data_IF_124836281792
#
_entry.id   IF_124836281792
#
_cell.length_a   1.000
_cell.length_b   1.000
_cell.length_c   1.000
_cell.angle_alpha   90.00
_cell.angle_beta   90.00
_cell.angle_gamma   90.00
#
_symmetry.space_group_name_H-M   'P 1'
#
loop_
_entity.id
_entity.type
_entity.pdbx_description
1 polymer ?
#
# COMPACT_ATOMS: atom_id res chain seq x y z
N UNK A 1 -9.66 -1.54 1.28
CA UNK A 1 -8.61 -3.10 1.38
C UNK A 1 -7.66 -2.24 2.32
N UNK A 2 -6.84 -1.50 2.35
CA UNK A 2 -5.56 -1.41 2.60
C UNK A 2 -5.42 -0.96 4.07
N UNK A 3 -6.29 -0.07 4.61
CA UNK A 3 -6.39 0.36 6.03
C UNK A 3 -6.86 -0.76 6.73
N UNK A 4 -8.01 -1.83 6.30
CA UNK A 4 -8.56 -2.38 7.13
C UNK A 4 -7.38 -3.71 7.46
N UNK A 5 -6.71 -3.90 6.37
CA UNK A 5 -5.68 -4.63 6.71
C UNK A 5 -4.93 -4.42 7.74
N UNK A 6 -4.21 -3.29 7.54
CA UNK A 6 -3.04 -2.45 8.26
C UNK A 6 -4.06 -2.45 9.69
N UNK A 7 -4.96 -1.97 9.93
CA UNK A 7 -5.93 -2.15 11.62
C UNK A 7 -5.95 -3.42 11.98
N UNK A 8 -6.19 -4.53 10.96
CA UNK A 8 -5.91 -5.66 11.97
C UNK A 8 -4.27 -6.38 12.15
N UNK A 9 -3.50 -6.16 11.05
CA UNK A 9 -2.28 -6.76 11.24
C UNK A 9 -1.56 -5.07 12.92
N UNK A 10 -2.17 -4.29 13.15
CA UNK A 10 -2.17 -3.95 14.26
C UNK A 10 -2.48 -4.60 15.64
N UNK A 11 -3.49 -5.33 15.48
CA UNK A 11 -3.73 -5.59 16.46
C UNK A 11 -3.17 -7.16 16.68
N UNK A 12 -2.65 -7.55 15.84
CA UNK A 12 -1.70 -8.72 16.11
C UNK A 12 -0.77 -8.25 16.75
N UNK A 13 -0.03 -7.02 16.47
CA UNK A 13 1.25 -6.34 17.36
C UNK A 13 1.13 -6.06 18.56
N UNK A 14 -0.04 -5.62 18.73
CA UNK A 14 -0.43 -5.23 19.96
C UNK A 14 -0.94 -6.47 21.40
N UNK A 15 -1.48 -7.39 21.02
CA UNK A 15 -0.99 -8.63 21.25
C UNK A 15 0.33 -9.59 21.40
N UNK A 16 1.09 -8.70 21.27
CA UNK A 16 2.70 -9.24 21.34
C UNK A 16 2.75 -10.25 19.88
N UNK A 17 2.25 -10.16 19.07
CA UNK A 17 2.61 -11.48 18.09
C UNK A 17 3.22 -11.01 17.15
N UNK A 18 4.85 -11.33 16.61
CA UNK A 18 5.39 -11.01 15.07
C UNK A 18 4.49 -11.77 13.82
N UNK A 19 4.84 -11.01 12.78
CA UNK A 19 4.30 -11.48 11.70
C UNK A 19 4.63 -11.14 10.39
N UNK A 20 4.49 -12.34 9.85
CA UNK A 20 4.90 -12.35 8.45
C UNK A 20 4.16 -12.26 7.57
N UNK A 21 3.63 -10.73 6.86
CA UNK A 21 2.80 -10.76 6.29
C UNK A 21 2.66 -11.00 4.41
N UNK A 22 2.06 -11.60 3.81
CA UNK A 22 2.07 -11.58 2.20
C UNK A 22 0.65 -11.61 1.55
N UNK A 23 0.71 -11.19 0.08
CA UNK A 23 -0.58 -10.94 -0.25
C UNK A 23 -0.56 -11.88 -1.25
N UNK A 24 -1.87 -12.22 -1.84
CA UNK A 24 -2.44 -13.55 -1.83
C UNK A 24 -1.81 -13.99 -3.46
N UNK A 25 -1.52 -13.12 -3.80
CA UNK A 25 -0.62 -13.28 -5.35
C UNK A 25 1.10 -13.46 -4.94
N UNK A 26 1.28 -13.65 -3.59
CA UNK A 26 2.75 -13.80 -3.88
C UNK A 26 2.73 -15.47 -3.29
N UNK A 27 3.74 -16.08 -3.99
CA UNK A 27 4.15 -17.17 -3.95
C UNK A 27 5.44 -17.81 -3.17
N UNK A 28 5.98 -18.75 -2.14
CA UNK A 28 6.91 -19.18 -1.81
C UNK A 28 7.35 -20.61 -2.48
N UNK A 29 8.58 -19.93 -3.22
CA UNK A 29 8.70 -21.60 -3.53
C UNK A 29 10.26 -22.18 -2.96
N UNK A 30 10.43 -21.77 -1.64
CA UNK A 30 11.34 -21.67 -0.61
C UNK A 30 10.91 -20.78 0.76
N UNK A 31 11.25 -21.83 1.72
CA UNK A 31 11.08 -21.28 3.33
C UNK A 31 11.86 -20.06 3.19
N UNK A 32 10.86 -18.90 3.66
CA UNK A 32 11.52 -17.50 3.80
C UNK A 32 11.83 -17.79 5.23
N UNK A 33 11.54 -18.04 6.45
CA UNK A 33 12.61 -18.03 7.57
C UNK A 33 14.12 -17.64 7.54
N UNK A 34 14.81 -18.73 6.91
CA UNK A 34 16.23 -18.70 6.79
C UNK A 34 16.50 -17.49 6.58
N UNK A 35 16.04 -16.82 6.09
CA UNK A 35 16.73 -15.72 4.65
C UNK A 35 15.95 -13.98 5.40
N UNK A 36 15.36 -13.83 6.74
CA UNK A 36 14.80 -13.10 7.63
C UNK A 36 15.74 -12.24 8.37
N UNK A 37 15.90 -10.97 8.70
CA UNK A 37 16.96 -10.47 9.35
C UNK A 37 16.03 -10.70 11.40
N UNK A 38 16.96 -11.07 12.06
CA UNK A 38 16.01 -11.45 13.20
C UNK A 38 16.25 -9.75 14.36
N UNK A 39 17.41 -9.42 13.87
CA UNK A 39 17.95 -7.89 14.62
C UNK A 39 17.66 -6.50 13.78
N UNK A 40 16.16 -6.74 13.26
CA UNK A 40 15.40 -5.66 12.54
C UNK A 40 14.05 -5.51 13.27
N UNK A 41 13.34 -4.65 13.37
CA UNK A 41 11.88 -4.41 13.77
C UNK A 41 10.92 -4.76 12.40
N UNK A 42 11.32 -4.05 11.41
CA UNK A 42 10.33 -3.68 10.20
C UNK A 42 11.39 -4.26 9.54
N UNK A 43 10.97 -5.05 8.23
CA UNK A 43 11.61 -5.44 7.13
C UNK A 43 10.62 -5.68 5.81
N UNK A 44 10.83 -5.22 4.72
CA UNK A 44 9.62 -4.73 3.75
C UNK A 44 10.26 -5.41 2.05
N UNK A 45 9.96 -6.26 1.32
CA UNK A 45 10.62 -6.21 0.34
C UNK A 45 10.41 -4.78 -0.92
N UNK A 46 10.82 -5.23 -2.20
CA UNK A 46 10.64 -4.07 -2.90
C UNK A 46 11.02 -4.60 -4.00
N UNK A 47 10.68 -4.08 -5.08
CA UNK A 47 10.42 -4.43 -6.89
C UNK A 47 11.63 -4.14 -7.35
N UNK A 48 12.59 -3.53 -6.72
CA UNK A 48 13.81 -3.01 -7.51
C UNK A 48 15.02 -3.01 -6.15
N UNK A 49 15.91 -3.82 -6.48
CA UNK A 49 16.71 -4.01 -5.18
C UNK A 49 18.71 -3.16 -6.02
N UNK A 50 18.96 -2.25 -5.76
CA UNK A 50 20.36 -2.34 -6.21
C UNK A 50 21.69 -3.24 -5.42
N UNK A 51 21.20 -4.11 -4.31
CA UNK A 51 21.70 -5.40 -3.52
C UNK A 51 22.18 -4.74 -2.40
N UNK A 52 22.21 -3.22 -2.29
CA UNK A 52 22.14 -3.14 -0.72
C UNK A 52 21.10 -2.93 -0.11
N UNK A 53 20.94 -3.89 0.91
CA UNK A 53 19.64 -3.62 1.72
C UNK A 53 18.77 -2.70 2.43
N UNK A 54 19.96 -1.43 2.94
CA UNK A 54 19.80 -0.59 3.95
C UNK A 54 19.97 0.46 2.70
N UNK A 55 19.74 0.73 1.71
CA UNK A 55 19.64 1.68 0.85
C UNK A 55 17.97 2.13 0.43
N UNK A 56 17.63 3.80 0.80
CA UNK A 56 16.55 4.13 0.91
C UNK A 56 16.19 4.24 -0.68
N UNK A 57 17.13 4.00 -1.67
CA UNK A 57 16.81 4.33 -2.62
C UNK A 57 16.10 2.83 -3.30
N UNK A 58 15.69 1.94 -3.24
CA UNK A 58 15.23 0.82 -2.99
C UNK A 58 13.60 0.73 -3.75
N UNK A 59 13.49 0.45 -4.29
CA UNK A 59 11.23 0.94 -4.54
C UNK A 59 10.70 -0.13 -4.04
N UNK A 60 10.36 -0.19 -2.76
CA UNK A 60 9.77 -0.84 -1.22
C UNK A 60 8.14 -1.05 -1.73
N UNK A 61 8.07 -1.88 -1.78
CA UNK A 61 6.98 -2.99 -1.66
C UNK A 61 6.30 -4.06 -0.64
N UNK A 62 5.14 -3.26 -0.48
CA UNK A 62 4.57 -3.81 1.32
C UNK A 62 3.77 -5.12 1.15
N UNK A 63 3.99 -5.67 -0.28
CA UNK A 63 2.85 -6.85 -0.37
C UNK A 63 3.81 -8.19 0.02
N UNK A 64 5.44 -8.19 1.19
CA UNK A 64 5.74 -8.95 1.74
C UNK A 64 6.37 -8.18 2.63
N UNK A 65 6.50 -8.80 3.78
CA UNK A 65 7.02 -7.83 5.18
C UNK A 65 6.73 -8.75 6.47
N UNK A 66 8.07 -8.79 7.17
CA UNK A 66 8.22 -9.27 8.14
C UNK A 66 7.91 -8.03 9.48
N UNK A 67 7.08 -8.54 10.58
CA UNK A 67 7.60 -7.74 11.55
C UNK A 67 7.44 -7.94 12.60
N UNK A 68 7.96 -7.25 13.97
CA UNK A 68 8.49 -7.87 15.02
C UNK A 68 7.60 -6.76 16.18
N UNK A 69 6.84 -7.81 16.91
CA UNK A 69 6.02 -7.17 17.77
C UNK A 69 6.90 -6.11 18.94
N UNK A 70 7.19 -4.85 19.03
CA UNK A 70 7.71 -4.49 20.18
C UNK A 70 6.59 -2.80 20.36
N UNK A 71 7.24 -2.24 21.09
CA UNK A 71 6.69 -0.78 21.19
C UNK A 71 7.01 0.10 19.98
N UNK A 72 7.74 0.13 19.63
CA UNK A 72 8.11 0.93 18.50
C UNK A 72 7.19 0.33 16.91
N UNK A 73 6.75 -0.88 16.37
CA UNK A 73 6.22 -0.97 15.77
C UNK A 73 4.82 -1.50 15.96
N UNK A 74 4.44 -1.24 17.15
CA UNK A 74 2.80 -0.99 17.47
C UNK A 74 2.63 0.77 17.23
N UNK A 75 3.54 1.51 17.86
CA UNK A 75 3.05 2.84 17.18
C UNK A 75 3.02 3.48 15.87
N UNK A 76 4.44 2.51 15.64
CA UNK A 76 4.51 2.30 13.92
C UNK A 76 3.19 2.54 12.99
N UNK A 77 2.62 1.28 12.85
CA UNK A 77 1.61 0.63 12.93
C UNK A 77 0.46 1.92 13.02
N UNK A 78 -0.10 2.39 14.29
CA UNK A 78 -0.83 3.05 14.88
C UNK A 78 -1.20 4.43 14.19
N UNK A 79 0.59 4.93 13.89
CA UNK A 79 0.36 6.25 13.07
C UNK A 79 0.42 6.04 11.93
N UNK A 80 0.61 4.71 11.02
CA UNK A 80 0.15 4.85 9.52
C UNK A 80 -1.04 4.42 9.24
N UNK A 81 -1.81 4.01 10.46
CA UNK A 81 -2.79 3.70 9.88
C UNK A 81 -3.87 5.52 10.41
N UNK A 82 -3.43 5.97 10.92
CA UNK A 82 -4.06 7.40 11.18
C UNK A 82 -3.78 8.26 10.04
N UNK A 83 -2.37 7.96 9.03
CA UNK A 83 -2.43 8.67 7.78
C UNK A 83 -3.78 8.62 7.29
N UNK A 84 -4.63 7.25 6.89
CA UNK A 84 -5.51 6.77 6.15
C UNK A 84 -6.47 8.40 6.09
N UNK A 85 -6.91 9.17 7.13
CA UNK A 85 -7.49 10.32 6.99
C UNK A 85 -6.97 11.62 5.86
N UNK A 86 -5.22 11.48 5.93
CA UNK A 86 -4.49 12.89 5.13
C UNK A 86 -4.86 11.98 4.29
N UNK A 87 -4.71 10.76 3.28
CA UNK A 87 -4.83 10.10 2.33
C UNK A 87 -5.93 10.56 1.69
N UNK A 88 -7.34 10.03 2.43
CA UNK A 88 -8.54 10.15 1.92
C UNK A 88 -8.85 11.47 1.52
N UNK A 89 -8.21 12.67 2.23
CA UNK A 89 -8.16 13.92 1.60
C UNK A 89 -7.70 14.17 0.42
N UNK A 90 -6.29 13.97 0.20
CA UNK A 90 -6.04 13.86 -1.17
C UNK A 90 -6.35 13.35 -2.40
N UNK A 91 -7.26 11.94 -1.91
CA UNK A 91 -7.64 11.64 -3.26
C UNK A 91 -8.68 12.07 -3.25
N UNK A 92 -9.84 12.21 -2.19
CA UNK A 92 -10.89 13.41 -3.09
C UNK A 92 -10.62 14.36 -3.88
N UNK A 93 -9.77 15.62 -3.10
CA UNK A 93 -8.97 16.47 -3.95
C UNK A 93 -8.69 16.62 -5.27
N UNK A 94 -7.85 15.32 -5.70
CA UNK A 94 -7.78 14.87 -6.92
C UNK A 94 -8.66 14.37 -7.87
N UNK A 95 -9.59 13.86 -7.32
CA UNK A 95 -11.31 13.44 -7.66
C UNK A 95 -11.80 14.37 -8.64
N UNK A 96 -11.91 15.61 -7.36
CA UNK A 96 -12.20 16.77 -7.96
C UNK A 96 -11.30 17.63 -9.42
N UNK A 97 -9.96 17.79 -8.75
CA UNK A 97 -9.37 18.46 -9.53
C UNK A 97 -9.16 17.88 -11.64
N UNK A 98 -9.34 16.48 -10.98
CA UNK A 98 -9.82 15.71 -12.40
C UNK A 98 -10.68 15.64 -12.95
N UNK A 99 -12.03 16.00 -12.45
CA UNK A 99 -14.04 16.20 -12.69
C UNK A 99 -13.63 17.66 -12.97
N UNK A 100 -12.57 18.28 -12.79
CA UNK A 100 -12.49 19.97 -13.41
C UNK A 100 -12.01 19.63 -14.79
N UNK A 101 -10.94 19.20 -14.75
CA UNK A 101 -9.99 18.77 -16.05
C UNK A 101 -10.56 17.94 -17.17
N UNK A 102 -11.44 16.92 -17.07
CA UNK A 102 -12.55 16.48 -17.77
C UNK A 102 -12.78 17.07 -18.82
N UNK A 103 -12.40 16.73 -20.49
CA UNK A 103 -12.95 17.32 -21.65
C UNK A 103 -14.63 16.68 -21.74
N UNK A 104 -15.41 17.50 -21.40
CA UNK A 104 -16.85 17.78 -21.43
C UNK A 104 -17.25 16.99 -22.90
N UNK A 105 -17.29 15.53 -23.33
CA UNK A 105 -17.77 15.08 -24.69
C UNK A 105 -19.42 15.54 -24.56
N UNK A 106 -19.33 16.44 -25.58
CA UNK A 106 -20.95 17.17 -25.99
C UNK A 106 -21.25 16.08 -27.17
N UNK A 107 -21.85 15.58 -27.03
CA UNK A 107 -23.02 14.14 -27.50
C UNK A 107 -23.23 14.97 -29.19
N UNK A 108 -22.56 14.69 -29.98
CA UNK A 108 -22.93 14.77 -31.65
C UNK A 108 -24.62 14.83 -31.34
N UNK A 109 -25.63 15.25 -31.46
CA UNK A 109 -26.66 15.46 -31.98
C UNK A 109 -26.59 15.22 -33.93
N UNK A 110 -26.93 13.95 -34.33
CA UNK A 110 -27.28 14.04 -35.73
C UNK A 110 -28.55 14.73 -36.08
N UNK A 111 -27.56 15.51 -36.44
CA UNK A 111 -28.90 16.34 -37.78
C UNK A 111 -29.46 15.36 -39.08
N UNK A 112 -30.48 14.62 -38.56
CA UNK A 112 -31.25 13.73 -40.15
C UNK A 112 -31.61 15.04 -40.99
N UNK A 113 -30.90 15.73 -41.53
CA UNK A 113 -31.89 16.12 -42.77
C UNK A 113 -31.81 15.29 -43.92
N UNK A 114 -32.69 14.53 -43.74
CA UNK A 114 -33.31 13.52 -45.40
C UNK A 114 -33.65 14.64 -46.28
N UNK A 115 -32.58 14.34 -47.39
CA UNK A 115 -32.97 14.95 -48.68
C UNK A 115 -34.96 14.78 -49.72
N UNK A 116 -35.32 15.70 -49.54
CA UNK A 116 -36.51 15.30 -50.34
C UNK A 116 -36.30 16.25 -51.44
#
# INVERSE_FOLDING_TARGET
MMWRRLEFLGSILELGYNFLFTDMDIMWLRDPFPHLFSEVDFQVTCDHSNGNTSDPGNLVNADFKFVQANRQTVKLNKYWYELRWTFLRQERARRVQHHQTRPVCHRRTRSHDAVS
#
